data_IF_763991993195
#
_entry.id   IF_763991993195
#
_cell.length_a   1.000
_cell.length_b   1.000
_cell.length_c   1.000
_cell.angle_alpha   90.00
_cell.angle_beta   90.00
_cell.angle_gamma   90.00
#
_symmetry.space_group_name_H-M   'P 1'
#
loop_
_entity.id
_entity.type
_entity.pdbx_description
1 polymer ?
#
# COMPACT_ATOMS: atom_id res chain seq x y z
N UNK A 1 -49.75 16.17 16.59
CA UNK A 1 -48.24 16.44 16.22
C UNK A 1 -48.04 14.46 16.32
N UNK A 2 -47.87 14.53 14.93
CA UNK A 2 -47.53 13.11 14.88
C UNK A 2 -45.86 13.46 14.41
N UNK A 3 -45.49 12.19 15.04
CA UNK A 3 -43.88 12.05 14.92
C UNK A 3 -43.95 11.18 13.96
N UNK A 4 -42.90 11.66 12.36
CA UNK A 4 -42.27 10.72 11.30
C UNK A 4 -41.31 10.50 11.87
N UNK A 5 -41.49 8.79 12.44
CA UNK A 5 -40.30 8.15 12.43
C UNK A 5 -39.70 8.03 11.05
N UNK A 6 -38.08 8.20 10.80
CA UNK A 6 -37.56 8.30 9.32
C UNK A 6 -36.78 6.55 9.73
N UNK A 7 -37.33 5.91 8.73
CA UNK A 7 -37.08 4.76 8.21
C UNK A 7 -35.50 5.29 7.89
N UNK A 8 -34.71 4.22 9.10
CA UNK A 8 -33.21 4.08 8.33
C UNK A 8 -33.29 2.97 7.19
N UNK A 9 -33.02 3.03 6.11
CA UNK A 9 -32.80 2.26 5.21
C UNK A 9 -31.69 1.28 5.64
N UNK A 10 -32.17 -0.04 6.06
CA UNK A 10 -30.74 -0.99 6.05
C UNK A 10 -29.83 -1.43 4.94
N UNK A 11 -28.68 -0.63 5.13
CA UNK A 11 -27.69 -1.07 4.18
C UNK A 11 -27.97 -2.16 3.82
N UNK A 12 -27.84 -2.44 2.81
CA UNK A 12 -27.68 -4.47 1.56
C UNK A 12 -26.30 -5.39 2.60
N UNK A 13 -27.04 -5.68 3.46
CA UNK A 13 -25.69 -7.21 3.76
C UNK A 13 -24.85 -7.54 2.99
N UNK A 14 -23.94 -7.64 2.87
CA UNK A 14 -22.97 -8.06 1.59
C UNK A 14 -22.94 -9.94 1.72
N UNK A 15 -23.47 -10.37 0.80
CA UNK A 15 -23.75 -12.00 0.44
C UNK A 15 -22.51 -12.34 0.78
N UNK A 16 -22.20 -13.90 1.51
CA UNK A 16 -21.02 -14.27 1.10
C UNK A 16 -20.31 -15.14 -0.09
N UNK A 17 -19.78 -14.22 -0.70
CA UNK A 17 -19.10 -14.62 -1.91
C UNK A 17 -18.88 -13.19 -2.95
N UNK A 18 -19.32 -12.31 -2.33
CA UNK A 18 -19.42 -10.72 -3.17
C UNK A 18 -18.28 -10.56 -3.78
N UNK A 19 -17.73 -10.48 -4.37
CA UNK A 19 -16.00 -9.61 -4.63
C UNK A 19 -15.72 -8.35 -3.98
N UNK A 20 -14.77 -8.85 -3.47
CA UNK A 20 -13.92 -7.39 -2.46
C UNK A 20 -14.33 -6.17 -3.18
N UNK A 21 -14.27 -4.84 -2.74
CA UNK A 21 -14.10 -4.16 -3.70
C UNK A 21 -12.57 -3.45 -3.74
N UNK A 22 -12.26 -4.08 -4.84
CA UNK A 22 -10.82 -2.95 -5.07
C UNK A 22 -10.31 -1.93 -4.97
N UNK A 23 -9.49 -1.92 -3.93
CA UNK A 23 -8.88 -0.46 -3.55
C UNK A 23 -8.98 0.46 -5.04
N UNK A 24 -9.52 1.69 -4.73
CA UNK A 24 -9.22 2.66 -6.13
C UNK A 24 -7.68 3.16 -6.27
N UNK A 25 -7.11 2.41 -7.05
CA UNK A 25 -5.50 2.50 -7.29
C UNK A 25 -5.53 4.21 -8.71
N UNK A 26 -5.22 4.95 -7.92
CA UNK A 26 -4.60 6.57 -8.95
C UNK A 26 -3.88 5.90 -9.78
N UNK A 27 -3.71 6.34 -11.03
CA UNK A 27 -2.42 6.58 -11.92
C UNK A 27 -1.19 6.44 -11.07
N UNK A 28 -0.22 5.98 -11.80
CA UNK A 28 1.33 6.16 -11.56
C UNK A 28 1.32 7.60 -11.52
N UNK A 29 1.92 7.75 -10.34
CA UNK A 29 2.46 9.02 -10.49
C UNK A 29 3.89 8.97 -10.74
N UNK A 30 4.31 9.51 -11.77
CA UNK A 30 6.04 9.76 -12.30
C UNK A 30 6.85 11.04 -10.98
N UNK A 31 7.25 10.43 -9.95
CA UNK A 31 8.15 11.28 -9.58
C UNK A 31 9.03 12.35 -9.98
N UNK A 32 9.37 13.56 -9.92
CA UNK A 32 10.33 14.43 -10.28
C UNK A 32 11.58 13.74 -9.56
N UNK A 33 12.60 12.88 -10.69
CA UNK A 33 13.64 12.68 -9.93
C UNK A 33 14.90 13.80 -9.94
N UNK A 34 14.59 14.46 -9.02
CA UNK A 34 15.27 15.76 -8.81
C UNK A 34 16.43 15.65 -7.22
N UNK A 35 16.70 14.38 -7.20
CA UNK A 35 17.85 14.19 -6.23
C UNK A 35 19.00 13.03 -6.98
N UNK A 36 19.98 13.41 -6.97
CA UNK A 36 21.06 12.70 -7.34
C UNK A 36 21.52 11.95 -6.34
N UNK A 37 20.88 12.10 -5.47
CA UNK A 37 21.72 11.58 -3.89
C UNK A 37 20.24 10.57 -3.31
N UNK A 38 20.84 9.23 -3.06
CA UNK A 38 20.34 8.07 -2.38
C UNK A 38 20.13 8.35 -0.76
N UNK A 39 18.43 8.81 -0.48
CA UNK A 39 18.60 8.99 1.07
C UNK A 39 18.93 8.18 1.84
N UNK A 40 19.03 7.86 3.17
CA UNK A 40 19.00 6.80 4.20
C UNK A 40 17.74 6.05 4.24
N UNK A 41 17.62 4.74 4.36
CA UNK A 41 16.81 3.68 4.51
C UNK A 41 15.50 4.17 5.12
N UNK A 42 14.10 3.94 4.12
CA UNK A 42 13.50 4.27 5.20
C UNK A 42 12.30 5.51 4.83
N UNK A 43 12.17 6.04 5.41
CA UNK A 43 10.59 7.49 5.32
C UNK A 43 11.45 8.76 5.98
N UNK A 44 11.58 9.94 5.51
CA UNK A 44 11.87 11.07 5.83
C UNK A 44 11.47 12.09 5.05
N UNK A 45 10.62 13.30 6.12
CA UNK A 45 10.09 14.09 5.99
C UNK A 45 10.96 15.24 5.40
N UNK A 46 11.10 15.95 4.46
CA UNK A 46 12.14 17.08 4.07
C UNK A 46 11.71 18.08 4.57
N UNK A 47 12.66 19.59 4.64
CA UNK A 47 12.60 20.86 5.02
C UNK A 47 11.92 21.68 4.08
N UNK A 48 11.40 20.94 3.01
CA UNK A 48 10.77 21.89 1.38
C UNK A 48 9.61 21.51 1.49
N UNK A 49 8.52 20.31 2.37
CA UNK A 49 7.90 19.73 2.50
C UNK A 49 7.67 18.86 1.38
N UNK A 50 7.16 17.45 2.11
CA UNK A 50 6.84 16.16 1.35
C UNK A 50 8.15 15.10 2.07
N UNK A 51 8.46 13.99 1.53
CA UNK A 51 9.03 12.92 2.11
C UNK A 51 9.66 12.78 1.16
N UNK A 52 11.07 11.94 1.51
CA UNK A 52 12.48 11.28 0.46
C UNK A 52 12.04 9.28 1.26
N UNK A 53 11.26 8.55 0.11
CA UNK A 53 11.61 7.08 0.41
C UNK A 53 13.03 6.36 0.23
N UNK A 54 13.51 5.51 0.64
CA UNK A 54 14.52 4.25 0.33
C UNK A 54 14.07 3.16 0.88
N UNK A 55 14.31 2.11 0.35
CA UNK A 55 14.19 1.00 0.36
C UNK A 55 15.20 -0.03 -0.05
N UNK A 56 15.75 -1.00 0.51
CA UNK A 56 16.78 -2.29 -0.04
C UNK A 56 15.81 -3.29 -0.50
N UNK A 57 15.40 -3.18 -2.22
CA UNK A 57 15.28 -4.42 -2.58
C UNK A 57 15.95 -4.86 -4.02
N UNK A 58 17.14 -5.84 -3.82
CA UNK A 58 17.90 -6.20 -5.07
C UNK A 58 17.61 -6.89 -5.67
N UNK A 59 17.33 -7.47 -5.67
CA UNK A 59 16.27 -8.54 -7.08
C UNK A 59 15.17 -7.93 -7.63
N UNK A 60 14.10 -6.79 -7.23
CA UNK A 60 13.36 -6.19 -7.66
C UNK A 60 13.18 -5.26 -8.91
N UNK A 61 12.83 -5.92 -9.79
CA UNK A 61 12.59 -5.19 -11.36
C UNK A 61 11.88 -4.06 -11.46
N UNK A 62 11.08 -4.02 -10.33
CA UNK A 62 10.76 -2.12 -10.32
C UNK A 62 10.25 -2.51 -8.14
N UNK A 63 9.83 -1.18 -8.02
CA UNK A 63 9.54 -1.00 -6.53
C UNK A 63 8.57 0.69 -6.92
N UNK A 64 7.11 0.44 -5.92
CA UNK A 64 6.33 1.31 -6.21
C UNK A 64 6.17 1.96 -4.65
N UNK A 65 6.37 3.23 -3.95
CA UNK A 65 6.01 3.80 -2.91
C UNK A 65 4.43 3.56 -2.76
N UNK A 66 4.04 3.41 -1.90
CA UNK A 66 2.48 3.81 -1.71
C UNK A 66 1.98 4.47 -0.61
N UNK A 67 1.11 5.87 -1.16
CA UNK A 67 0.45 6.27 0.21
C UNK A 67 -1.10 5.81 0.07
N UNK A 68 -1.37 5.64 1.49
CA UNK A 68 -2.93 5.60 1.83
C UNK A 68 -3.33 6.53 2.31
N UNK A 69 -4.70 6.40 1.34
CA UNK A 69 -5.41 7.79 2.09
C UNK A 69 -6.58 7.04 2.87
N UNK A 70 -7.16 8.12 3.53
CA UNK A 70 -8.30 7.17 4.26
C UNK A 70 -9.21 8.05 3.31
N UNK A 71 -9.98 7.76 2.41
CA UNK A 71 -11.18 8.51 2.17
C UNK A 71 -12.55 8.32 2.58
N UNK A 72 -13.28 7.18 3.31
CA UNK A 72 -14.05 6.95 4.43
C UNK A 72 -13.77 6.29 5.57
N UNK A 73 -14.06 7.35 6.64
CA UNK A 73 -13.66 6.96 8.27
C UNK A 73 -14.98 6.53 8.81
N UNK A 74 -15.32 6.54 8.13
CA UNK A 74 -17.48 5.64 8.78
C UNK A 74 -17.20 4.52 8.48
N UNK A 75 -16.35 3.99 7.28
CA UNK A 75 -16.04 2.14 6.77
C UNK A 75 -15.36 1.79 8.37
N UNK A 76 -15.58 0.26 8.48
CA UNK A 76 -14.74 -0.34 9.40
C UNK A 76 -13.27 -0.12 8.89
N UNK A 77 -12.03 -0.23 9.95
CA UNK A 77 -10.63 -0.36 9.34
C UNK A 77 -10.13 -1.40 8.60
N UNK A 78 -11.13 -2.56 8.04
CA UNK A 78 -10.45 -3.66 7.51
C UNK A 78 -11.55 -3.74 6.52
N UNK A 79 -12.24 -1.97 6.11
CA UNK A 79 -12.95 -2.58 4.83
C UNK A 79 -11.95 -1.90 3.78
N UNK A 80 -11.95 -2.59 2.83
CA UNK A 80 -10.67 -2.07 1.82
C UNK A 80 -11.52 -0.75 0.70
N UNK A 81 -13.01 -0.57 0.88
CA UNK A 81 -13.31 1.14 0.49
C UNK A 81 -13.16 1.95 1.44
N UNK A 82 -12.60 1.31 2.13
CA UNK A 82 -12.47 2.74 3.53
C UNK A 82 -10.91 3.66 2.63
N UNK A 83 -10.40 3.16 1.80
CA UNK A 83 -8.53 3.77 1.41
C UNK A 83 -8.37 3.83 0.26
N UNK A 84 -7.92 4.60 -0.49
CA UNK A 84 -7.34 4.67 -1.39
C UNK A 84 -5.65 4.69 -1.60
N UNK A 85 -5.45 3.85 -2.63
CA UNK A 85 -3.78 3.87 -2.51
C UNK A 85 -3.41 5.05 -4.03
N UNK A 86 -2.43 5.75 -3.53
CA UNK A 86 -1.69 6.29 -4.59
C UNK A 86 -0.20 6.09 -4.74
N UNK A 87 -0.01 5.69 -5.85
CA UNK A 87 1.08 4.87 -6.09
C UNK A 87 2.64 5.91 -6.70
N UNK A 88 3.58 5.79 -6.33
CA UNK A 88 4.85 6.61 -6.79
C UNK A 88 5.73 5.47 -7.48
N UNK A 89 6.30 5.40 -8.88
CA UNK A 89 6.89 4.41 -8.84
C UNK A 89 8.59 4.87 -8.35
N UNK A 90 9.60 3.96 -7.90
CA UNK A 90 10.68 4.51 -7.42
C UNK A 90 11.87 4.32 -7.99
N UNK A 91 12.67 5.47 -8.55
CA UNK A 91 14.28 5.35 -8.79
C UNK A 91 15.25 4.34 -8.63
N UNK A 92 15.90 3.71 -9.74
CA UNK A 92 16.99 2.65 -8.84
C UNK A 92 16.99 0.91 -9.60
N UNK A 93 17.50 0.14 -9.15
CA UNK A 93 18.23 0.27 -7.97
C UNK A 93 19.83 0.85 -8.22
N UNK A 94 20.38 1.68 -7.20
CA UNK A 94 21.51 2.35 -6.71
C UNK A 94 21.80 1.25 -5.93
N UNK A 95 23.04 0.65 -6.18
CA UNK A 95 23.48 -0.65 -5.31
C UNK A 95 22.38 -1.48 -4.43
N UNK A 96 21.35 -1.66 -5.33
CA UNK A 96 20.14 -2.62 -4.64
C UNK A 96 19.36 -1.75 -3.82
N UNK A 97 19.01 -0.49 -3.71
CA UNK A 97 18.85 0.75 -3.40
C UNK A 97 17.28 1.45 -4.00
N UNK A 98 16.25 1.50 -3.85
CA UNK A 98 15.24 2.26 -4.78
C UNK A 98 15.13 3.52 -3.87
N UNK A 99 15.06 4.59 -4.57
CA UNK A 99 14.37 6.00 -4.15
C UNK A 99 13.39 6.86 -4.96
N UNK A 100 12.95 7.42 -3.97
CA UNK A 100 11.97 8.66 -4.52
C UNK A 100 11.34 9.73 -3.92
N UNK A 101 11.41 11.02 -4.06
CA UNK A 101 10.82 12.09 -3.29
C UNK A 101 9.37 12.11 -3.75
N UNK A 102 8.61 12.49 -2.62
CA UNK A 102 7.02 12.78 -3.23
C UNK A 102 6.82 14.17 -2.34
N UNK A 103 6.61 15.22 -3.49
CA UNK A 103 6.42 16.82 -2.55
C UNK A 103 4.84 16.34 -1.76
N UNK A 104 4.82 17.53 -0.72
CA UNK A 104 3.20 17.43 -0.23
C UNK A 104 2.68 16.59 0.61
N UNK A 105 3.82 15.63 1.03
CA UNK A 105 3.35 14.78 2.24
C UNK A 105 3.40 15.31 3.59
N UNK A 106 2.49 15.03 4.11
CA UNK A 106 2.29 15.56 5.45
C UNK A 106 2.77 14.05 6.42
N UNK A 107 3.30 14.77 7.50
CA UNK A 107 3.67 13.77 8.91
C UNK A 107 2.11 13.06 8.94
N UNK A 108 2.42 11.47 9.34
CA UNK A 108 0.70 10.95 9.82
C UNK A 108 0.58 10.30 8.14
N UNK A 109 1.22 10.47 7.35
CA UNK A 109 0.78 9.74 5.82
C UNK A 109 1.09 8.21 6.45
N UNK A 110 0.40 7.06 5.82
CA UNK A 110 0.06 6.02 6.16
C UNK A 110 0.92 5.20 4.44
N UNK A 111 1.69 4.65 4.60
CA UNK A 111 2.46 3.98 3.31
C UNK A 111 2.79 3.01 3.43
N UNK A 112 3.25 2.11 2.53
CA UNK A 112 3.81 0.97 2.05
C UNK A 112 4.75 0.80 0.91
N UNK A 113 5.08 -0.35 0.44
CA UNK A 113 6.09 -0.86 -0.50
C UNK A 113 5.05 -2.03 -1.41
N UNK A 114 5.05 -1.48 -2.99
CA UNK A 114 4.87 -2.74 -3.41
C UNK A 114 6.07 -3.49 -4.72
N UNK A 115 6.47 -4.44 -4.36
CA UNK A 115 7.91 -5.03 -5.03
C UNK A 115 7.43 -6.18 -5.67
N UNK A 116 8.23 -5.68 -7.08
CA UNK A 116 8.13 -6.20 -8.49
C UNK A 116 9.39 -7.14 -8.78
N UNK A 117 9.18 -8.59 -8.85
CA UNK A 117 10.38 -8.91 -9.21
C UNK A 117 10.12 -10.42 -9.42
N UNK A 118 11.03 -11.16 -10.01
CA UNK A 118 10.76 -12.57 -10.00
C UNK A 118 10.40 -13.32 -8.63
N UNK A 119 9.39 -14.67 -8.85
CA UNK A 119 9.11 -15.59 -7.87
C UNK A 119 9.73 -16.57 -7.88
N UNK A 120 11.03 -17.24 -6.76
CA UNK A 120 11.52 -18.12 -7.16
C UNK A 120 11.59 -18.59 -5.55
N UNK A 121 10.65 -19.24 -5.03
CA UNK A 121 10.50 -19.45 -3.05
C UNK A 121 11.94 -20.50 -3.21
N UNK A 122 12.26 -20.86 -3.70
CA UNK A 122 13.52 -21.97 -3.55
C UNK A 122 14.71 -21.50 -3.64
N UNK A 123 14.72 -19.86 -4.50
CA UNK A 123 16.23 -18.93 -4.67
C UNK A 123 15.40 -17.93 -3.37
N UNK A 124 14.75 -18.29 -2.17
CA UNK A 124 14.25 -17.28 -1.65
C UNK A 124 13.55 -16.13 -2.10
N UNK A 125 13.22 -15.83 -3.13
CA UNK A 125 12.68 -14.79 -4.43
C UNK A 125 11.09 -14.91 -3.88
N UNK A 126 10.36 -14.02 -3.19
CA UNK A 126 9.22 -14.26 -3.49
C UNK A 126 8.68 -12.93 -3.60
N UNK A 127 9.05 -12.30 -4.49
CA UNK A 127 8.47 -10.82 -4.78
C UNK A 127 6.99 -10.71 -5.62
N UNK A 128 5.73 -10.56 -4.39
CA UNK A 128 4.86 -10.50 -4.82
C UNK A 128 3.41 -8.76 -4.89
N UNK A 129 3.73 -8.07 -6.01
CA UNK A 129 2.89 -6.54 -6.10
C UNK A 129 1.78 -6.88 -6.06
N UNK A 130 1.31 -7.88 -5.67
CA UNK A 130 -0.10 -7.31 -4.86
C UNK A 130 -0.43 -7.46 -3.36
N UNK A 131 0.80 -7.98 -2.81
CA UNK A 131 0.76 -7.05 -1.50
C UNK A 131 1.52 -5.88 -0.88
N UNK A 132 0.83 -5.48 -0.05
CA UNK A 132 1.79 -4.09 0.04
C UNK A 132 2.50 -4.61 1.22
N UNK A 133 3.52 -3.89 1.48
CA UNK A 133 5.01 -4.18 2.14
C UNK A 133 5.31 -3.50 2.94
N UNK A 134 4.76 -3.80 4.63
CA UNK A 134 5.76 -2.53 5.38
C UNK A 134 7.25 -2.44 5.51
N UNK A 135 7.70 -1.19 5.55
CA UNK A 135 8.85 -0.40 5.32
C UNK A 135 9.76 -1.31 7.03
N UNK A 136 10.65 -2.16 6.96
CA UNK A 136 11.47 -2.36 8.11
C UNK A 136 11.71 -1.12 9.12
N UNK A 137 12.14 -0.11 8.40
CA UNK A 137 12.21 1.45 9.31
C UNK A 137 11.37 2.36 9.23
N UNK A 138 9.92 1.73 9.69
CA UNK A 138 8.77 2.52 9.92
C UNK A 138 8.54 2.72 11.21
N UNK A 139 8.72 4.32 11.41
CA UNK A 139 8.17 4.42 12.69
C UNK A 139 7.16 4.11 13.46
N UNK A 140 5.94 3.77 13.14
CA UNK A 140 4.76 3.49 13.56
C UNK A 140 3.85 2.72 12.70
N UNK A 141 2.66 2.12 13.58
CA UNK A 141 2.41 0.99 12.53
C UNK A 141 0.68 1.44 12.89
N UNK A 142 -0.67 1.33 11.91
CA UNK A 142 -1.51 1.97 12.20
C UNK A 142 -2.32 0.58 11.81
N UNK A 143 -3.23 0.44 12.60
CA UNK A 143 -4.28 -0.56 12.44
C UNK A 143 -4.02 -2.00 13.26
N UNK A 144 -4.33 -3.08 13.31
CA UNK A 144 -4.14 -4.47 13.79
C UNK A 144 -3.87 -5.46 12.76
N UNK A 145 -2.85 -6.27 12.90
CA UNK A 145 -2.63 -7.26 11.91
C UNK A 145 -3.31 -8.34 12.44
N UNK A 146 -4.56 -8.96 11.14
CA UNK A 146 -5.29 -9.62 10.98
C UNK A 146 -4.43 -11.29 10.05
N UNK A 147 -4.47 -12.02 10.96
CA UNK A 147 -4.27 -13.34 10.28
C UNK A 147 -4.78 -14.36 9.55
N UNK A 148 -5.02 -14.19 8.05
CA UNK A 148 -5.74 -14.36 7.03
C UNK A 148 -4.90 -15.06 6.11
N UNK A 149 -5.38 -15.80 4.98
CA UNK A 149 -4.73 -16.04 3.55
C UNK A 149 -3.77 -15.01 3.04
N UNK A 150 -4.54 -13.85 3.70
CA UNK A 150 -3.53 -12.57 2.51
C UNK A 150 -2.23 -12.65 3.14
N UNK A 151 -2.11 -12.79 4.31
CA UNK A 151 -0.64 -12.66 5.11
C UNK A 151 0.14 -13.76 4.81
N UNK A 152 -0.49 -15.01 4.05
CA UNK A 152 0.44 -16.22 3.90
C UNK A 152 1.20 -15.70 2.67
N UNK A 153 2.36 -15.59 2.10
CA UNK A 153 3.27 -14.93 0.99
C UNK A 153 3.37 -16.21 -0.08
N UNK A 154 2.99 -17.21 -0.24
CA UNK A 154 2.65 -18.14 -1.65
C UNK A 154 1.09 -17.57 -2.06
N UNK A 155 1.63 -17.92 -3.65
CA UNK A 155 0.63 -17.63 -4.47
C UNK A 155 0.32 -18.79 -4.90
N UNK A 156 -1.08 -18.92 -4.65
CA UNK A 156 -1.77 -20.46 -5.22
C UNK A 156 -2.01 -20.29 -6.42
N UNK A 157 -1.45 -21.11 -7.12
CA UNK A 157 -1.53 -21.01 -8.38
C UNK A 157 -3.34 -21.11 -8.89
N UNK A 158 -4.39 -21.28 -8.42
CA UNK A 158 -5.41 -21.59 -8.67
C UNK A 158 -6.42 -20.04 -7.78
N UNK A 159 -5.51 -19.44 -7.46
CA UNK A 159 -6.42 -18.03 -7.56
C UNK A 159 -6.29 -16.52 -7.78
N UNK A 160 -6.32 -16.24 -8.95
CA UNK A 160 -5.93 -15.42 -9.93
C UNK A 160 -6.13 -13.62 -9.26
N UNK A 161 -7.40 -13.58 -7.97
CA UNK A 161 -8.06 -12.69 -7.46
C UNK A 161 -8.33 -12.36 -6.15
N UNK A 162 -7.16 -13.05 -4.88
CA UNK A 162 -7.48 -12.88 -3.82
C UNK A 162 -6.48 -11.95 -2.87
N UNK A 163 -5.36 -11.74 -3.31
CA UNK A 163 -3.85 -11.63 -2.99
C UNK A 163 -3.96 -10.19 -2.31
N UNK A 164 -4.62 -9.05 -2.74
CA UNK A 164 -4.24 -8.21 -2.76
C UNK A 164 -4.36 -7.27 -1.35
N UNK A 165 -4.89 -8.27 -0.68
CA UNK A 165 -5.82 -7.26 0.76
C UNK A 165 -5.11 -8.15 1.42
N UNK A 166 -3.30 -7.58 2.15
CA UNK A 166 -2.59 -7.61 2.84
C UNK A 166 -2.87 -6.16 3.77
N UNK A 167 -3.48 -5.67 4.82
CA UNK A 167 -3.06 -4.50 5.83
C UNK A 167 -2.79 -5.75 7.00
#
# INVERSE_FOLDING_TARGET
>A
MGHMAQSRRAEPQRAPGDPVPRPVVRPLIRPSARRSHVPPLGVYVTPDGGIDAAVLASHATAVDLCLIDVTDPALDEHDPGRYTERRFEMVGPVYGVWHTHVPDVAPGQRYGFRVYGPWDPRAGLRHNPAKLLVDPYARGFAGRLRYGPEVVGAVSTEREDGWWLSD
#
